data_IF_097364994419
#
_entry.id   IF_097364994419
#
_cell.length_a   1.000
_cell.length_b   1.000
_cell.length_c   1.000
_cell.angle_alpha   90.00
_cell.angle_beta   90.00
_cell.angle_gamma   90.00
#
_symmetry.space_group_name_H-M   'P 1'
#
loop_
_entity.id
_entity.type
_entity.pdbx_description
1 polymer ?
#
# COMPACT_ATOMS: atom_id res chain seq x y z
N UNK A 1 10.66 -22.53 10.93
CA UNK A 1 8.98 -23.09 10.70
C UNK A 1 9.58 -23.12 9.37
N UNK A 2 8.52 -23.60 8.54
CA UNK A 2 8.10 -23.98 7.13
C UNK A 2 7.55 -22.66 6.77
N UNK A 3 7.86 -21.81 5.76
CA UNK A 3 6.19 -20.56 5.29
C UNK A 3 5.26 -21.83 4.53
N UNK A 4 3.61 -21.90 4.97
CA UNK A 4 2.97 -22.75 4.18
C UNK A 4 1.88 -21.66 3.23
N UNK A 5 1.93 -20.52 3.53
CA UNK A 5 1.30 -19.55 2.96
C UNK A 5 1.75 -18.37 2.85
N UNK A 6 1.15 -17.61 1.72
CA UNK A 6 1.19 -15.98 1.91
C UNK A 6 0.24 -15.37 0.90
N UNK A 7 0.07 -13.77 1.54
CA UNK A 7 -1.04 -13.34 0.74
C UNK A 7 -0.85 -11.62 1.28
N UNK A 8 -1.26 -10.80 0.21
CA UNK A 8 -1.45 -9.57 0.42
C UNK A 8 -2.89 -9.16 -0.54
N UNK A 9 -3.00 -7.65 0.06
CA UNK A 9 -4.63 -7.45 -0.45
C UNK A 9 -3.95 -6.13 -2.03
N UNK A 10 -4.92 -6.74 -2.86
CA UNK A 10 -4.36 -6.52 -4.41
C UNK A 10 -4.96 -5.40 -4.48
N UNK A 11 -6.57 -5.59 -4.47
CA UNK A 11 -7.15 -4.24 -4.74
C UNK A 11 -9.04 -4.54 -3.90
N UNK A 12 -9.28 -2.87 -4.00
CA UNK A 12 -10.54 -2.55 -3.27
C UNK A 12 -11.21 -3.73 -3.09
N UNK A 13 -11.95 -3.84 -2.22
CA UNK A 13 -13.24 -4.76 -2.04
C UNK A 13 -13.05 -6.46 -2.22
N UNK A 14 -11.34 -6.76 -2.33
CA UNK A 14 -10.83 -8.14 -2.50
C UNK A 14 -10.62 -8.27 -1.13
N UNK A 15 -9.98 -9.43 -0.76
CA UNK A 15 -9.73 -9.89 0.67
C UNK A 15 -8.74 -8.74 1.07
N UNK A 16 -8.48 -9.10 1.96
CA UNK A 16 -7.09 -8.93 2.99
C UNK A 16 -6.20 -9.34 2.74
N UNK A 17 -5.22 -9.07 3.14
CA UNK A 17 -3.57 -9.92 3.57
C UNK A 17 -4.10 -11.32 3.91
N UNK A 18 -4.29 -11.28 5.39
CA UNK A 18 -4.97 -12.35 6.23
C UNK A 18 -5.80 -13.31 5.89
N UNK A 19 -6.64 -12.98 5.30
CA UNK A 19 -7.82 -14.02 4.24
C UNK A 19 -7.19 -14.24 3.11
N UNK A 20 -6.67 -13.95 2.26
CA UNK A 20 -5.97 -13.99 1.27
C UNK A 20 -5.14 -15.58 1.79
N UNK A 21 -3.85 -15.10 3.04
CA UNK A 21 -3.17 -16.34 3.37
C UNK A 21 -3.48 -17.49 3.68
N UNK A 22 -4.74 -17.07 4.41
CA UNK A 22 -5.56 -18.37 4.75
C UNK A 22 -6.57 -19.20 3.59
N UNK A 23 -6.74 -18.14 2.80
CA UNK A 23 -7.10 -19.21 1.20
C UNK A 23 -6.24 -19.67 0.60
N UNK A 24 -5.17 -19.10 0.60
CA UNK A 24 -3.73 -20.11 -0.10
C UNK A 24 -3.39 -21.00 0.62
N UNK A 25 -3.49 -21.05 2.16
CA UNK A 25 -3.09 -22.03 2.88
C UNK A 25 -3.96 -23.49 2.55
N UNK A 26 -5.15 -23.06 1.96
CA UNK A 26 -6.65 -23.96 2.06
C UNK A 26 -6.44 -24.25 0.75
N UNK A 27 -5.89 -23.59 0.05
CA UNK A 27 -5.52 -24.22 -1.81
C UNK A 27 -4.37 -24.98 -2.06
N UNK A 28 -3.23 -24.95 -1.27
CA UNK A 28 -2.02 -26.14 -0.71
C UNK A 28 -2.34 -26.84 -0.25
N UNK A 29 -3.78 -27.28 0.41
CA UNK A 29 -3.72 -28.32 1.32
C UNK A 29 -3.28 -28.27 2.61
N UNK A 30 -2.63 -26.79 3.11
CA UNK A 30 -1.65 -26.78 4.45
C UNK A 30 -3.15 -26.01 5.16
N UNK A 31 -2.87 -26.47 6.73
CA UNK A 31 -3.33 -25.69 8.09
C UNK A 31 -2.80 -24.79 8.22
N UNK A 32 -3.44 -23.77 8.44
CA UNK A 32 -2.84 -22.62 9.83
C UNK A 32 -2.69 -23.27 10.80
N UNK A 33 -4.08 -23.80 11.63
CA UNK A 33 -3.96 -24.14 12.85
C UNK A 33 -2.61 -24.85 13.30
N UNK A 34 -2.68 -24.18 15.00
CA UNK A 34 -1.13 -24.15 15.63
C UNK A 34 -0.11 -23.37 15.13
N UNK A 35 -0.30 -22.72 14.15
CA UNK A 35 1.16 -21.73 13.14
C UNK A 35 1.13 -20.52 13.45
N UNK A 36 2.21 -19.73 13.57
CA UNK A 36 2.31 -18.12 13.80
C UNK A 36 1.54 -17.26 12.25
N UNK A 37 1.13 -16.38 11.98
CA UNK A 37 0.64 -15.48 11.23
C UNK A 37 1.65 -14.08 11.66
N UNK A 38 2.49 -13.47 10.41
CA UNK A 38 2.91 -12.61 10.48
C UNK A 38 2.60 -11.41 9.64
N UNK A 39 2.39 -10.58 9.95
CA UNK A 39 1.12 -8.82 9.65
C UNK A 39 1.60 -8.03 9.55
N UNK A 40 1.54 -7.05 8.38
CA UNK A 40 2.56 -5.66 8.43
C UNK A 40 1.45 -4.57 9.04
N UNK A 41 0.35 -4.99 9.55
CA UNK A 41 -0.60 -3.84 10.09
C UNK A 41 -1.47 -4.65 10.87
N UNK A 42 -1.93 -3.77 11.76
CA UNK A 42 -3.73 -4.62 12.56
C UNK A 42 -4.16 -5.01 12.56
N UNK A 43 -4.59 -6.42 12.26
CA UNK A 43 -5.73 -6.69 12.00
C UNK A 43 -7.28 -6.20 11.67
N UNK A 44 -7.97 -6.13 11.12
CA UNK A 44 -9.40 -5.20 11.10
C UNK A 44 -10.13 -5.75 12.31
N UNK A 45 -11.09 -5.27 12.54
CA UNK A 45 -11.70 -5.69 13.75
C UNK A 45 -13.16 -5.12 13.33
N UNK A 46 -13.64 -4.45 12.26
CA UNK A 46 -14.97 -4.08 12.11
C UNK A 46 -15.23 -4.74 10.74
N UNK A 47 -16.42 -4.83 10.72
CA UNK A 47 -17.27 -4.87 9.18
C UNK A 47 -17.45 -3.51 8.11
N UNK A 48 -16.76 -4.06 7.58
CA UNK A 48 -16.64 -3.26 6.17
C UNK A 48 -17.19 -3.73 4.94
N UNK A 49 -16.64 -4.32 3.90
CA UNK A 49 -16.44 -4.58 2.37
C UNK A 49 -16.47 -6.61 2.87
N UNK A 50 -15.55 -6.88 3.75
CA UNK A 50 -14.94 -7.83 4.08
C UNK A 50 -15.48 -8.30 5.57
N UNK A 51 -15.82 -9.68 6.10
CA UNK A 51 -15.44 -9.43 7.55
C UNK A 51 -14.09 -9.74 8.27
N UNK A 52 -14.25 -9.42 9.48
CA UNK A 52 -13.31 -9.02 9.91
C UNK A 52 -12.07 -9.53 10.24
N UNK A 53 -10.97 -9.26 9.67
CA UNK A 53 -9.55 -10.14 9.67
C UNK A 53 -9.27 -11.28 11.21
N UNK A 54 -9.56 -10.39 12.43
CA UNK A 54 -9.69 -10.93 13.15
C UNK A 54 -10.51 -12.30 13.50
N UNK A 55 -12.00 -12.29 13.14
CA UNK A 55 -12.42 -13.27 13.00
C UNK A 55 -11.88 -14.68 11.92
N UNK A 56 -11.13 -14.38 11.14
CA UNK A 56 -10.31 -15.09 10.33
C UNK A 56 -9.34 -15.90 10.45
N UNK A 57 -8.61 -14.92 11.36
CA UNK A 57 -7.17 -15.35 11.97
C UNK A 57 -7.59 -16.76 13.21
N UNK A 58 -8.96 -15.93 14.47
CA UNK A 58 -9.22 -16.83 14.74
C UNK A 58 -9.95 -18.39 14.78
N UNK A 59 -10.37 -18.20 13.44
CA UNK A 59 -11.07 -18.99 13.15
C UNK A 59 -10.40 -20.25 11.94
N UNK A 60 -9.03 -19.27 11.63
CA UNK A 60 -7.72 -20.62 11.08
C UNK A 60 -7.24 -21.35 12.27
N UNK A 61 -6.97 -20.85 13.42
CA UNK A 61 -6.67 -21.68 14.75
C UNK A 61 -5.53 -21.16 14.64
N UNK A 62 -5.06 -20.18 13.94
CA UNK A 62 -3.48 -19.51 14.36
C UNK A 62 -3.52 -19.16 15.93
N UNK A 63 -2.51 -19.85 16.38
CA UNK A 63 -1.73 -19.67 17.86
C UNK A 63 -0.94 -17.94 18.37
N UNK A 64 -0.16 -17.85 17.35
CA UNK A 64 0.59 -16.25 17.30
C UNK A 64 0.20 -15.59 16.34
N UNK A 65 0.23 -14.03 16.62
CA UNK A 65 -0.02 -13.33 15.63
C UNK A 65 1.31 -12.20 16.06
N UNK A 66 2.48 -12.42 15.20
CA UNK A 66 3.70 -11.01 14.96
C UNK A 66 3.24 -9.75 14.10
N UNK A 67 2.58 -9.04 14.24
CA UNK A 67 2.13 -7.75 13.73
C UNK A 67 3.45 -6.48 13.73
N UNK A 68 3.52 -6.26 12.21
CA UNK A 68 4.77 -5.19 12.42
C UNK A 68 4.16 -3.65 12.86
N UNK A 69 3.03 -3.31 12.47
CA UNK A 69 2.59 -1.99 13.09
C UNK A 69 1.44 -1.55 13.29
N UNK A 70 1.26 -1.10 14.37
CA UNK A 70 -0.62 -0.93 15.35
C UNK A 70 -1.69 0.00 13.77
N UNK A 71 -2.31 -0.14 13.68
CA UNK A 71 -3.03 0.69 13.02
C UNK A 71 -3.45 2.18 13.42
N UNK A 72 -2.92 3.02 12.63
CA UNK A 72 -2.80 4.19 13.36
C UNK A 72 -4.73 5.04 12.68
N UNK A 73 -5.04 4.45 11.94
CA UNK A 73 -6.54 5.10 11.08
C UNK A 73 -7.28 4.94 11.97
N UNK A 74 -7.88 6.63 12.21
CA UNK A 74 -8.57 6.81 12.80
C UNK A 74 -10.00 6.88 12.28
N UNK A 75 -10.56 6.41 11.57
CA UNK A 75 -11.62 5.92 10.91
C UNK A 75 -12.00 4.50 11.09
N UNK A 76 -10.89 3.67 11.85
CA UNK A 76 -11.45 2.09 12.14
C UNK A 76 -11.53 2.34 13.63
N UNK A 77 -12.47 1.36 13.87
CA UNK A 77 -12.95 0.36 15.54
C UNK A 77 -11.46 -0.09 15.18
N UNK A 78 -10.49 0.15 16.21
CA UNK A 78 -9.17 -0.80 16.00
C UNK A 78 -9.25 -1.97 17.36
N UNK A 79 -8.54 -2.00 18.32
CA UNK A 79 -8.80 -3.17 19.18
C UNK A 79 -8.13 -4.63 18.57
N UNK A 80 -7.52 -4.64 17.66
CA UNK A 80 -7.54 -5.86 16.68
C UNK A 80 -6.57 -6.86 17.79
N UNK A 81 -5.67 -6.09 18.79
CA UNK A 81 -4.54 -6.68 19.25
C UNK A 81 -5.60 -7.52 20.54
N UNK A 82 -6.45 -6.73 21.00
CA UNK A 82 -7.08 -6.77 22.40
C UNK A 82 -7.91 -7.82 22.37
N UNK A 83 -8.55 -7.89 20.87
CA UNK A 83 -9.85 -8.85 20.23
C UNK A 83 -9.35 -10.90 20.01
N UNK A 84 -7.81 -10.45 19.29
CA UNK A 84 -7.13 -11.41 19.63
C UNK A 84 -6.51 -12.37 20.46
N UNK A 85 -6.09 -11.36 21.32
CA UNK A 85 -5.77 -12.11 22.86
C UNK A 85 -6.57 -12.42 23.82
N UNK A 86 -7.64 -11.45 23.48
CA UNK A 86 -9.58 -12.41 24.61
C UNK A 86 -9.20 -13.53 24.14
N UNK A 87 -9.07 -13.82 22.75
CA UNK A 87 -9.59 -15.38 22.40
C UNK A 87 -8.34 -16.01 22.45
N UNK A 88 -7.57 -16.01 23.23
CA UNK A 88 -6.17 -16.73 23.71
C UNK A 88 -5.25 -16.97 22.70
N UNK A 89 -4.90 -15.98 21.64
CA UNK A 89 -3.78 -16.12 21.02
C UNK A 89 -2.84 -14.86 21.35
N UNK A 90 -1.61 -15.35 21.40
CA UNK A 90 -0.57 -14.68 21.71
C UNK A 90 -0.39 -13.54 20.45
N UNK A 91 -0.52 -12.38 20.71
CA UNK A 91 -0.14 -11.52 19.69
C UNK A 91 1.29 -10.35 20.41
N UNK A 92 2.24 -10.20 19.31
CA UNK A 92 3.28 -9.21 19.67
C UNK A 92 3.42 -8.29 18.34
N UNK A 93 4.00 -6.82 18.92
CA UNK A 93 4.13 -6.12 17.80
C UNK A 93 5.40 -5.34 17.36
N UNK A 94 5.35 -4.81 16.43
CA UNK A 94 7.25 -3.97 16.48
C UNK A 94 7.91 -4.66 15.72
N UNK A 95 7.78 -6.07 15.51
CA UNK A 95 8.81 -6.61 14.33
C UNK A 95 8.66 -6.00 13.25
N UNK A 96 9.99 -5.21 12.78
CA UNK A 96 10.12 -4.49 11.35
C UNK A 96 9.85 -3.41 11.05
N UNK A 97 8.68 -2.85 12.65
CA UNK A 97 7.76 -1.71 12.28
C UNK A 97 7.91 -0.80 11.51
N UNK A 98 9.33 -0.32 11.68
CA UNK A 98 10.03 0.83 10.06
C UNK A 98 9.97 -0.08 9.20
N UNK A 99 10.26 -0.94 8.87
CA UNK A 99 10.24 -1.46 7.09
C UNK A 99 9.12 -1.38 6.71
N UNK A 100 7.71 -1.98 7.66
CA UNK A 100 6.20 -2.11 7.64
C UNK A 100 5.41 -0.12 7.35
N UNK A 101 6.15 0.59 8.21
CA UNK A 101 6.12 1.79 7.64
C UNK A 101 6.06 2.59 6.44
N UNK A 102 7.65 2.06 5.85
CA UNK A 102 8.10 2.63 4.89
C UNK A 102 7.25 2.45 3.88
N UNK A 103 6.70 0.87 3.46
CA UNK A 103 5.67 0.39 2.55
C UNK A 103 4.59 1.42 2.67
N UNK A 104 3.72 1.54 3.94
CA UNK A 104 2.60 2.06 3.98
C UNK A 104 2.80 3.92 4.25
N UNK A 105 3.63 4.21 3.66
CA UNK A 105 4.33 5.69 4.22
C UNK A 105 2.85 6.63 3.75
N UNK A 106 2.27 6.57 2.18
CA UNK A 106 1.44 7.53 2.07
C UNK A 106 0.21 7.62 2.59
N UNK A 107 0.01 6.29 3.24
CA UNK A 107 -1.67 6.18 4.23
C UNK A 107 -1.55 6.29 5.63
N UNK A 108 0.15 6.40 6.47
CA UNK A 108 0.39 6.54 7.44
C UNK A 108 0.69 8.20 7.18
N UNK A 109 1.17 8.85 7.02
CA UNK A 109 1.07 10.33 6.82
C UNK A 109 -0.18 10.01 6.50
N UNK A 110 -1.23 10.20 5.77
CA UNK A 110 -2.47 10.91 5.78
C UNK A 110 -3.39 10.21 7.18
N UNK A 111 -2.90 9.54 7.90
CA UNK A 111 -3.67 8.91 8.99
C UNK A 111 -3.26 10.14 9.94
N UNK A 112 -1.57 10.26 10.08
CA UNK A 112 -1.61 11.51 10.84
C UNK A 112 -1.96 13.30 10.85
N UNK A 113 -1.77 13.46 9.25
CA UNK A 113 -1.74 14.50 9.23
C UNK A 113 -3.04 14.95 8.41
N UNK A 114 -3.46 14.30 7.84
CA UNK A 114 -5.08 14.44 6.81
C UNK A 114 -4.42 15.00 5.27
N UNK A 115 -3.33 15.04 5.46
CA UNK A 115 -2.50 15.27 4.04
C UNK A 115 -2.38 14.39 3.08
N UNK A 116 -1.88 14.77 2.23
CA UNK A 116 -1.34 13.68 0.83
C UNK A 116 -0.04 13.48 1.05
N UNK A 117 1.11 13.10 0.50
CA UNK A 117 2.44 13.11 0.31
C UNK A 117 2.32 13.67 -0.90
N UNK A 118 3.47 14.78 -0.99
CA UNK A 118 3.24 15.58 -2.34
C UNK A 118 4.47 15.14 -2.92
N UNK A 119 4.99 14.49 -4.04
CA UNK A 119 6.00 14.11 -4.67
C UNK A 119 5.76 15.52 -6.18
N UNK A 120 6.95 16.66 -5.86
CA UNK A 120 6.90 17.35 -6.82
C UNK A 120 8.27 17.00 -8.11
N UNK A 121 7.34 16.93 -9.10
CA UNK A 121 8.44 16.31 -10.42
C UNK A 121 9.12 17.36 -11.20
N UNK A 122 10.24 17.48 -11.73
CA UNK A 122 10.57 18.58 -12.43
C UNK A 122 11.43 17.70 -13.61
N UNK A 123 11.41 18.38 -14.60
CA UNK A 123 12.59 18.28 -15.90
C UNK A 123 13.85 19.32 -16.23
N UNK A 124 14.73 19.44 -16.36
CA UNK A 124 15.84 20.75 -16.32
C UNK A 124 16.55 20.14 -17.21
N UNK A 125 17.13 21.12 -17.77
CA UNK A 125 17.98 21.20 -19.07
C UNK A 125 19.76 21.52 -18.06
N UNK A 126 20.55 21.74 -18.74
CA UNK A 126 21.92 21.80 -17.72
C UNK A 126 22.00 22.62 -17.49
N UNK A 127 21.11 23.74 -18.10
CA UNK A 127 21.38 25.08 -17.31
C UNK A 127 20.34 25.20 -15.89
N UNK A 128 19.66 24.36 -15.60
CA UNK A 128 18.37 24.90 -14.37
C UNK A 128 16.85 24.67 -15.20
N UNK A 129 16.41 24.89 -16.92
CA UNK A 129 15.53 25.62 -17.75
C UNK A 129 14.16 24.87 -17.64
N UNK A 130 13.28 24.43 -17.61
CA UNK A 130 11.93 23.75 -17.64
C UNK A 130 11.68 24.01 -18.77
N UNK A 131 12.02 24.90 -19.83
CA UNK A 131 11.60 25.14 -21.19
C UNK A 131 12.09 26.00 -21.95
N UNK A 132 12.12 26.22 -23.31
CA UNK A 132 12.52 27.17 -23.98
C UNK A 132 11.73 28.28 -24.17
N UNK A 133 12.13 29.13 -25.42
CA UNK A 133 11.77 30.21 -25.62
C UNK A 133 10.30 30.10 -26.74
N UNK A 134 10.29 28.38 -27.31
CA UNK A 134 9.53 28.29 -28.61
C UNK A 134 8.36 28.10 -28.41
N UNK A 135 7.61 28.51 -29.23
CA UNK A 135 5.89 28.30 -28.50
C UNK A 135 5.58 27.18 -28.94
N UNK A 136 6.10 25.75 -29.62
CA UNK A 136 5.69 24.68 -29.66
C UNK A 136 6.40 23.97 -28.30
N UNK A 137 5.48 22.85 -27.97
CA UNK A 137 5.90 21.87 -26.90
C UNK A 137 6.68 20.75 -27.86
N UNK A 138 8.20 20.94 -27.05
CA UNK A 138 9.17 19.82 -26.99
C UNK A 138 9.46 19.28 -25.85
N UNK A 139 10.07 17.76 -25.73
CA UNK A 139 10.70 17.45 -25.00
C UNK A 139 12.28 16.64 -25.47
N UNK A 140 12.96 17.18 -24.09
CA UNK A 140 14.10 17.29 -23.99
C UNK A 140 15.08 16.11 -23.26
N UNK A 141 14.01 15.39 -22.38
CA UNK A 141 14.47 14.44 -21.62
C UNK A 141 14.51 13.05 -22.53
N UNK A 142 15.21 11.72 -22.02
CA UNK A 142 15.39 11.29 -22.78
C UNK A 142 14.34 9.87 -22.65
N UNK A 143 14.33 9.06 -23.15
CA UNK A 143 12.69 7.97 -23.30
C UNK A 143 12.78 7.24 -21.77
N UNK A 144 14.11 6.69 -21.30
CA UNK A 144 14.49 6.52 -20.12
C UNK A 144 14.00 7.20 -18.89
N UNK A 145 13.83 8.94 -19.30
CA UNK A 145 13.20 9.66 -18.23
C UNK A 145 11.85 9.72 -18.22
N UNK A 146 11.17 9.18 -19.45
CA UNK A 146 9.73 8.84 -19.60
C UNK A 146 9.36 8.09 -18.71
N UNK A 147 10.15 6.99 -19.10
CA UNK A 147 9.76 5.52 -18.55
C UNK A 147 9.38 5.70 -16.83
N UNK A 148 10.88 6.64 -16.74
CA UNK A 148 10.69 6.86 -14.86
C UNK A 148 9.48 7.67 -14.64
N UNK A 149 9.07 8.42 -15.03
CA UNK A 149 7.79 9.53 -14.79
C UNK A 149 6.55 8.93 -14.98
N UNK A 150 6.59 7.90 -15.73
CA UNK A 150 5.13 6.73 -15.88
C UNK A 150 5.09 6.06 -14.51
N UNK A 151 6.67 5.23 -14.02
CA UNK A 151 6.85 4.72 -12.72
C UNK A 151 6.23 5.83 -11.48
N UNK A 152 7.41 6.75 -11.46
CA UNK A 152 6.03 7.95 -10.52
C UNK A 152 4.39 8.11 -10.58
N UNK A 153 4.11 8.47 -11.81
CA UNK A 153 2.83 8.17 -11.66
C UNK A 153 1.65 7.23 -11.35
N UNK A 154 2.16 5.96 -11.53
CA UNK A 154 1.81 4.39 -10.89
C UNK A 154 1.60 4.30 -9.68
N UNK A 155 2.34 5.01 -9.06
CA UNK A 155 2.81 4.56 -7.38
C UNK A 155 2.06 6.35 -7.18
N UNK A 156 1.40 7.05 -7.76
CA UNK A 156 0.76 8.65 -7.41
C UNK A 156 -0.77 8.33 -7.46
N UNK A 157 -1.50 8.43 -6.75
CA UNK A 157 -3.62 8.38 -6.83
C UNK A 157 -3.71 9.34 -7.24
N UNK A 158 -2.91 10.62 -7.55
CA UNK A 158 -3.55 12.00 -8.23
C UNK A 158 -2.12 12.48 -8.81
N UNK A 159 -2.94 13.13 -10.19
CA UNK A 159 -1.10 14.09 -10.86
C UNK A 159 -1.90 15.28 -10.61
N UNK A 160 -1.53 16.61 -10.62
CA UNK A 160 -1.48 17.86 -10.38
C UNK A 160 -0.68 18.59 -11.54
N UNK A 161 -1.44 19.56 -12.32
CA UNK A 161 -0.83 20.45 -13.28
C UNK A 161 -1.40 21.38 -13.02
N UNK A 162 -0.25 22.75 -13.35
CA UNK A 162 -1.00 24.15 -13.98
C UNK A 162 -1.90 24.17 -15.25
N UNK A 163 -2.72 25.03 -15.48
CA UNK A 163 -3.26 25.00 -16.46
C UNK A 163 -2.75 25.61 -18.12
N UNK A 164 -2.19 26.12 -17.60
CA UNK A 164 -0.80 26.32 -18.83
C UNK A 164 -0.16 25.09 -19.64
N UNK A 165 0.26 24.33 -18.50
CA UNK A 165 0.69 22.91 -19.17
C UNK A 165 -0.87 22.20 -19.68
N UNK A 166 -1.87 22.43 -19.22
CA UNK A 166 -3.14 21.83 -20.39
C UNK A 166 -3.42 22.47 -21.54
N UNK A 167 -2.92 24.02 -21.23
CA UNK A 167 -2.90 24.55 -22.85
C UNK A 167 -2.06 24.70 -23.61
N UNK A 168 -0.47 24.16 -23.44
CA UNK A 168 0.21 24.16 -23.82
C UNK A 168 0.75 22.70 -24.68
N UNK A 169 0.84 21.83 -23.65
CA UNK A 169 1.30 19.96 -23.75
C UNK A 169 0.09 19.73 -24.22
N UNK A 170 -1.42 19.70 -23.91
CA UNK A 170 -2.03 18.86 -24.23
C UNK A 170 -2.11 17.59 -23.59
N UNK A 171 -1.55 17.33 -22.56
CA UNK A 171 -1.50 16.49 -22.11
C UNK A 171 -2.17 14.94 -21.68
N UNK A 172 -2.24 13.78 -21.91
CA UNK A 172 -2.87 12.99 -21.28
C UNK A 172 -2.99 12.60 -19.79
N UNK A 173 -1.56 12.58 -19.56
CA UNK A 173 -1.47 12.10 -18.29
C UNK A 173 -1.29 11.38 -16.97
N UNK A 174 -2.02 10.18 -18.65
CA UNK A 174 -2.07 8.70 -18.35
C UNK A 174 -0.86 8.15 -17.80
N UNK A 175 -1.10 6.34 -17.53
CA UNK A 175 0.30 5.60 -17.29
C UNK A 175 0.22 4.86 -18.51
N UNK A 176 1.75 4.79 -19.53
CA UNK A 176 1.12 4.06 -21.00
C UNK A 176 2.31 3.42 -21.45
N UNK A 177 3.42 3.68 -20.73
CA UNK A 177 4.86 3.41 -21.04
C UNK A 177 5.01 1.97 -20.36
N UNK A 178 4.55 1.51 -19.35
CA UNK A 178 5.06 0.73 -18.16
C UNK A 178 4.03 0.04 -18.25
N UNK A 179 4.52 -1.16 -17.40
CA UNK A 179 3.24 -2.56 -17.01
C UNK A 179 2.66 -1.71 -15.73
N UNK A 180 1.07 -1.78 -15.77
CA UNK A 180 0.00 -1.26 -14.69
C UNK A 180 -0.18 -2.28 -13.69
#
# INVERSE_FOLDING_TARGET
GEVIAEGWHDHLGGLHAEQMAIHDAESKGKSPNGATAYVTLEPCNHYGRTPPCTEALLWSGVKHVIVAHPDPNPTVRGKGFQVLENAGISVQSGLLEHLAAEQMKPFLHWCEHRRPIVTVKLAVDANGSVDDRSEKAQRFTSEACLDEVHRLRRDCDAILVGAETIERDNPSLTVRRIET
#
